data_IF_008744777387
#
_entry.id   IF_008744777387
#
_cell.length_a   1.000
_cell.length_b   1.000
_cell.length_c   1.000
_cell.angle_alpha   90.00
_cell.angle_beta   90.00
_cell.angle_gamma   90.00
#
_symmetry.space_group_name_H-M   'P 1'
#
loop_
_entity.id
_entity.type
_entity.pdbx_description
1 polymer ?
#
# COMPACT_ATOMS: atom_id res chain seq x y z
N UNK A 1 -0.19 -1.96 -10.14
CA UNK A 1 0.42 -0.97 -9.61
C UNK A 1 -0.39 -0.55 -8.16
N UNK A 2 0.29 -0.79 -6.88
CA UNK A 2 0.18 -0.09 -5.95
C UNK A 2 0.92 0.59 -5.41
N UNK A 3 0.15 1.73 -5.12
CA UNK A 3 0.64 3.46 -4.77
C UNK A 3 0.27 3.48 -2.97
N UNK A 4 0.93 3.85 -2.25
CA UNK A 4 0.58 4.02 -1.46
C UNK A 4 -0.47 5.39 -1.24
N UNK A 5 -1.24 5.38 0.05
CA UNK A 5 -2.16 6.58 -0.21
C UNK A 5 -2.12 6.63 1.36
N UNK A 6 -1.52 6.77 2.72
CA UNK A 6 -1.63 6.87 3.86
C UNK A 6 -2.68 8.46 4.16
N UNK A 7 -3.54 8.19 5.13
CA UNK A 7 -4.73 8.97 5.56
C UNK A 7 -4.08 9.46 6.57
N UNK A 8 -4.21 10.98 6.41
CA UNK A 8 -3.73 12.01 7.51
C UNK A 8 -4.43 11.34 9.34
N UNK A 9 -5.33 10.75 8.70
CA UNK A 9 -6.58 10.73 10.67
C UNK A 9 -5.89 9.10 11.08
N UNK A 10 -4.87 8.20 10.36
CA UNK A 10 -4.05 7.57 10.81
C UNK A 10 -2.64 7.25 11.04
N UNK A 11 -2.39 7.97 12.26
CA UNK A 11 -1.04 8.54 12.60
C UNK A 11 0.07 7.16 12.41
N UNK A 12 -0.21 6.21 12.36
CA UNK A 12 0.74 4.87 12.14
C UNK A 12 0.71 4.59 10.27
N UNK A 13 -0.11 5.38 9.54
CA UNK A 13 0.01 4.90 8.28
C UNK A 13 0.85 4.85 7.29
N UNK A 14 1.80 6.49 7.61
CA UNK A 14 2.87 7.03 6.68
C UNK A 14 4.08 6.09 6.66
N UNK A 15 4.16 5.70 8.42
CA UNK A 15 5.51 4.38 8.84
C UNK A 15 5.17 3.57 8.10
N UNK A 16 3.82 3.09 8.43
CA UNK A 16 3.44 1.20 7.45
C UNK A 16 3.58 1.39 5.87
N UNK A 17 3.42 2.65 5.47
CA UNK A 17 3.67 2.69 4.12
C UNK A 17 5.06 2.39 3.68
N UNK A 18 5.98 3.22 4.29
CA UNK A 18 7.43 3.03 4.61
C UNK A 18 7.87 1.66 4.64
N UNK A 19 7.22 0.63 5.69
CA UNK A 19 7.73 -0.16 6.08
C UNK A 19 7.50 -1.44 4.84
N UNK A 20 6.03 -1.06 4.19
CA UNK A 20 6.00 -1.82 2.90
C UNK A 20 7.05 -1.73 2.25
N UNK A 21 7.42 -0.82 1.63
CA UNK A 21 8.73 -0.45 0.23
C UNK A 21 9.93 -0.87 1.07
N UNK A 22 10.41 -1.22 2.93
CA UNK A 22 11.01 -1.53 3.50
C UNK A 22 11.45 -2.81 3.25
N UNK A 23 10.09 -3.75 2.86
CA UNK A 23 10.10 -5.00 3.02
C UNK A 23 10.49 -5.32 1.45
N UNK A 24 10.07 -4.33 0.78
CA UNK A 24 9.91 -4.65 -0.68
C UNK A 24 11.23 -5.06 -1.39
N UNK A 25 11.85 -4.26 -0.40
CA UNK A 25 13.80 -4.51 -0.65
C UNK A 25 14.54 -5.85 -0.83
N UNK A 26 13.69 -6.51 0.22
CA UNK A 26 13.91 -7.63 0.54
C UNK A 26 13.00 -8.87 0.07
N UNK A 27 12.42 -8.30 -1.12
CA UNK A 27 10.98 -9.39 -2.07
C UNK A 27 10.15 -9.40 -1.12
N UNK A 28 9.60 -8.79 -0.16
CA UNK A 28 8.89 -9.60 1.09
C UNK A 28 7.56 -8.28 1.39
N UNK A 29 7.29 -7.71 0.11
CA UNK A 29 6.30 -6.57 0.25
C UNK A 29 5.12 -7.33 0.54
N UNK A 30 4.49 -8.32 0.11
CA UNK A 30 3.30 -8.95 -0.01
C UNK A 30 3.31 -9.66 1.25
N UNK A 31 3.86 -10.18 1.85
CA UNK A 31 3.79 -11.16 3.10
C UNK A 31 3.72 -9.98 4.28
N UNK A 32 4.44 -8.70 4.40
CA UNK A 32 4.21 -7.75 5.35
C UNK A 32 3.20 -6.80 5.32
N UNK A 33 2.52 -6.74 3.76
CA UNK A 33 1.18 -6.15 3.86
C UNK A 33 0.23 -7.09 4.30
N UNK A 34 0.46 -8.38 4.53
CA UNK A 34 -0.93 -9.24 4.72
C UNK A 34 -0.94 -9.51 6.34
N UNK A 35 0.63 -8.99 6.93
CA UNK A 35 1.01 -9.15 8.19
C UNK A 35 0.10 -7.67 8.46
N UNK A 36 0.37 -6.68 8.44
CA UNK A 36 -0.12 -5.27 8.84
C UNK A 36 -1.73 -5.20 8.91
N UNK A 37 -2.34 -5.86 7.33
CA UNK A 37 -3.81 -5.94 7.67
C UNK A 37 -4.62 -6.90 8.41
N UNK A 38 -3.85 -7.89 9.09
CA UNK A 38 -4.12 -8.84 10.22
C UNK A 38 -4.00 -7.74 11.99
N UNK A 39 -3.29 -6.88 11.52
CA UNK A 39 -2.51 -6.41 13.26
C UNK A 39 -2.84 -4.90 12.47
N UNK A 40 -4.11 -4.46 12.44
CA UNK A 40 -4.41 -2.65 12.34
C UNK A 40 -4.40 -2.03 13.12
N UNK A 41 -4.45 -2.57 14.02
CA UNK A 41 -4.26 -1.98 15.53
C UNK A 41 -2.84 -1.49 16.32
N UNK A 42 -2.00 -2.32 15.50
CA UNK A 42 -0.38 -2.58 15.74
C UNK A 42 0.40 -3.12 15.05
N UNK A 43 0.74 -0.87 14.50
CA UNK A 43 1.45 -0.89 13.53
C UNK A 43 2.58 0.34 13.65
N UNK A 44 2.90 0.58 14.96
CA UNK A 44 4.00 1.22 15.39
C UNK A 44 5.24 0.51 15.07
N UNK A 45 6.16 1.33 15.17
CA UNK A 45 7.76 0.93 14.79
C UNK A 45 8.39 -0.19 15.41
N UNK A 46 7.80 -0.38 16.50
CA UNK A 46 8.26 -1.99 17.24
C UNK A 46 7.30 -3.01 16.60
N UNK A 47 5.89 -2.71 16.27
CA UNK A 47 5.35 -3.77 15.80
C UNK A 47 5.69 -4.30 14.36
N UNK A 48 6.05 -3.20 13.73
CA UNK A 48 6.76 -3.00 12.13
C UNK A 48 7.87 -3.84 12.46
N UNK A 49 8.91 -3.92 13.13
CA UNK A 49 9.84 -4.34 13.61
C UNK A 49 9.76 -5.90 13.62
N UNK A 50 8.88 -6.23 14.42
CA UNK A 50 8.25 -7.69 15.02
C UNK A 50 7.91 -8.17 13.94
N UNK A 51 7.61 -7.63 13.02
CA UNK A 51 6.75 -8.10 11.60
C UNK A 51 8.09 -8.95 10.77
N UNK A 52 8.78 -7.75 10.53
CA UNK A 52 9.97 -8.49 9.95
C UNK A 52 10.41 -9.23 10.64
N UNK A 53 10.81 -9.68 11.22
CA UNK A 53 11.94 -10.60 12.34
C UNK A 53 10.75 -11.93 11.80
N UNK A 54 9.22 -11.60 12.41
CA UNK A 54 8.81 -12.72 12.13
C UNK A 54 8.79 -13.66 10.41
N UNK A 55 8.84 -13.28 9.36
CA UNK A 55 8.63 -13.11 8.22
C UNK A 55 10.54 -13.41 7.67
N UNK A 56 11.33 -13.48 8.62
CA UNK A 56 12.59 -13.77 8.74
C UNK A 56 13.24 -12.73 7.62
N UNK A 57 13.16 -11.65 7.60
CA UNK A 57 13.51 -10.35 6.77
C UNK A 57 14.83 -10.58 7.92
N UNK A 58 15.75 -9.72 7.41
CA UNK A 58 17.11 -8.84 7.96
C UNK A 58 16.60 -7.89 8.31
N UNK A 59 16.89 -7.92 9.82
CA UNK A 59 15.99 -7.15 10.90
C UNK A 59 16.68 -5.47 10.58
N UNK A 60 18.18 -5.99 10.75
CA UNK A 60 19.11 -4.95 11.02
C UNK A 60 18.81 -3.74 9.31
N UNK A 61 18.55 -3.87 8.42
CA UNK A 61 18.41 -3.32 6.95
C UNK A 61 16.80 -2.89 7.08
N UNK A 62 16.24 -3.41 7.80
CA UNK A 62 14.71 -3.33 7.59
C UNK A 62 14.73 -2.54 8.20
N UNK A 63 15.55 -2.15 9.88
CA UNK A 63 15.37 -1.00 10.61
C UNK A 63 15.78 0.39 10.36
N UNK A 64 17.33 -0.22 9.80
CA UNK A 64 17.80 1.27 8.73
C UNK A 64 16.88 1.83 8.21
N UNK A 65 16.50 1.14 7.09
CA UNK A 65 15.37 1.59 6.01
C UNK A 65 14.43 2.84 6.53
N UNK A 66 13.97 2.16 7.77
CA UNK A 66 12.72 2.66 8.24
C UNK A 66 12.72 4.08 8.95
N UNK A 67 14.38 3.81 9.57
CA UNK A 67 14.96 4.82 10.43
C UNK A 67 15.37 6.15 9.96
N UNK A 68 16.02 5.55 8.31
CA UNK A 68 16.59 6.96 7.45
C UNK A 68 15.35 7.45 6.88
N UNK A 69 14.37 6.52 6.87
CA UNK A 69 13.01 7.63 6.03
C UNK A 69 13.86 7.17 4.60
N UNK A 70 13.95 5.93 4.27
CA UNK A 70 14.86 6.11 2.56
C UNK A 70 13.31 6.11 1.15
N UNK A 71 12.25 5.66 2.06
CA UNK A 71 11.15 5.84 1.39
C UNK A 71 10.19 6.86 1.86
N UNK A 72 10.44 7.52 2.21
CA UNK A 72 9.52 8.66 2.25
C UNK A 72 9.07 9.60 1.78
N UNK A 73 10.20 9.92 0.75
CA UNK A 73 9.77 10.96 -0.59
C UNK A 73 9.21 10.47 -1.39
N UNK A 74 9.35 8.44 -1.54
CA UNK A 74 8.30 7.66 -2.52
C UNK A 74 7.02 7.68 -2.17
N UNK A 75 6.91 7.64 -0.63
CA UNK A 75 5.50 7.58 0.16
C UNK A 75 4.85 9.12 -0.32
N UNK A 76 5.46 9.88 -0.53
CA UNK A 76 5.02 11.63 -0.26
C UNK A 76 4.47 11.29 -2.05
N UNK A 77 5.37 11.16 -2.66
CA UNK A 77 5.11 11.41 -4.15
C UNK A 77 3.46 10.29 -4.90
N UNK A 78 3.37 9.38 -3.90
CA UNK A 78 2.10 8.36 -4.17
C UNK A 78 1.05 8.50 -4.07
N UNK A 79 1.17 9.60 -2.63
CA UNK A 79 0.01 10.49 -2.07
C UNK A 79 -0.48 11.57 -2.66
N UNK A 80 0.32 12.40 -3.60
CA UNK A 80 0.69 13.51 -4.42
C UNK A 80 -0.55 13.13 -5.72
N UNK A 81 0.17 11.53 -6.49
CA UNK A 81 -0.54 11.24 -7.34
C UNK A 81 -1.77 10.79 -6.81
N UNK A 82 -2.08 10.50 -6.34
CA UNK A 82 -3.49 10.02 -5.48
C UNK A 82 -4.51 11.37 -5.60
N UNK A 83 -3.98 12.30 -4.81
CA UNK A 83 -4.87 13.75 -4.76
C UNK A 83 -4.60 14.13 -6.32
N UNK A 84 -3.92 14.26 -7.06
CA UNK A 84 -4.08 14.54 -8.27
C UNK A 84 -4.98 14.10 -8.89
N UNK A 85 -5.09 12.51 -8.63
CA UNK A 85 -5.93 12.09 -9.82
C UNK A 85 -7.52 11.80 -8.83
N UNK A 86 -7.71 12.17 -7.89
CA UNK A 86 -8.63 12.92 -6.85
C UNK A 86 -9.26 12.02 -5.85
N UNK A 87 -8.44 11.23 -5.66
CA UNK A 87 -8.40 10.00 -4.65
C UNK A 87 -8.26 10.51 -3.11
N UNK A 88 -9.71 10.39 -2.48
CA UNK A 88 -10.07 11.08 -0.97
C UNK A 88 -9.97 9.85 -0.62
N UNK A 89 -9.92 8.78 -0.41
CA UNK A 89 -10.19 8.00 0.20
C UNK A 89 -9.52 6.18 -0.41
N UNK A 90 -9.37 4.94 0.95
CA UNK A 90 -8.89 4.00 0.36
C UNK A 90 -9.61 3.02 0.69
N UNK A 91 -9.64 1.87 -0.15
CA UNK A 91 -9.11 1.54 -1.13
C UNK A 91 -9.82 2.54 -2.46
N UNK A 92 -8.74 2.96 -3.38
CA UNK A 92 -9.16 3.42 -4.43
C UNK A 92 -8.50 2.60 -5.58
N UNK A 93 -9.64 1.80 -6.53
CA UNK A 93 -8.63 1.21 -7.69
C UNK A 93 -9.17 1.67 -9.25
N UNK A 94 -8.16 2.17 -9.72
CA UNK A 94 -8.03 2.65 -11.14
C UNK A 94 -8.02 1.33 -11.85
N UNK A 95 -9.32 0.75 -12.57
CA UNK A 95 -9.64 -0.01 -13.82
C UNK A 95 -9.11 0.69 -15.29
N UNK A 96 -8.35 0.88 -15.95
CA UNK A 96 -8.00 1.44 -17.30
C UNK A 96 -8.44 3.33 -16.93
N UNK A 97 -8.39 3.87 -16.02
CA UNK A 97 -8.75 5.21 -15.73
C UNK A 97 -10.00 5.04 -14.94
N UNK A 98 -10.68 4.18 -14.81
CA UNK A 98 -12.31 4.11 -14.32
C UNK A 98 -11.71 3.71 -12.75
N UNK A 99 -12.30 5.02 -11.76
CA UNK A 99 -12.08 4.84 -10.56
C UNK A 99 -13.21 3.82 -9.82
N UNK A 100 -12.84 3.25 -9.07
CA UNK A 100 -13.93 2.44 -8.13
C UNK A 100 -13.25 2.78 -7.16
N UNK A 101 -14.38 3.68 -5.75
CA UNK A 101 -13.94 3.99 -4.99
C UNK A 101 -14.38 3.45 -3.47
N UNK A 102 -13.31 2.51 -2.89
CA UNK A 102 -14.12 1.85 -1.16
C UNK A 102 -14.40 0.26 -1.96
N UNK A 103 -14.09 0.10 -0.74
CA UNK A 103 -14.24 -1.74 -1.14
C UNK A 103 -15.21 -2.41 -1.52
N UNK A 104 -15.33 -2.37 -2.73
CA UNK A 104 -16.94 -2.83 -3.69
C UNK A 104 -16.85 -4.17 -3.69
N UNK A 105 -17.85 -4.55 -3.85
CA UNK A 105 -17.88 -6.21 -4.22
C UNK A 105 -17.45 -6.53 -5.25
N UNK A 106 -16.86 -7.96 -5.44
CA UNK A 106 -15.44 -8.26 -6.25
C UNK A 106 -16.69 -7.88 -7.71
N UNK A 107 -17.95 -8.37 -7.37
CA UNK A 107 -18.80 -8.30 -9.26
C UNK A 107 -18.35 -6.91 -9.77
N UNK A 108 -18.32 -5.88 -8.99
CA UNK A 108 -18.24 -4.30 -9.47
C UNK A 108 -16.66 -4.27 -10.52
N UNK A 109 -15.72 -4.55 -9.72
CA UNK A 109 -14.43 -5.00 -10.50
C UNK A 109 -14.71 -6.35 -11.50
N UNK A 110 -15.25 -7.17 -11.52
CA UNK A 110 -15.40 -7.86 -12.93
C UNK A 110 -15.95 -7.24 -13.92
N UNK A 111 -17.26 -6.77 -13.45
CA UNK A 111 -17.75 -6.11 -14.66
C UNK A 111 -17.27 -5.31 -15.48
N UNK A 112 -15.83 -4.21 -14.29
CA UNK A 112 -15.53 -3.11 -15.02
C UNK A 112 -14.53 -3.97 -16.01
N UNK A 113 -13.71 -4.69 -15.54
CA UNK A 113 -12.87 -5.57 -16.32
C UNK A 113 -13.59 -5.96 -17.79
N UNK A 114 -14.32 -6.89 -17.72
CA UNK A 114 -14.84 -7.21 -18.64
C UNK A 114 -15.31 -6.36 -19.91
N UNK A 115 -16.11 -5.28 -19.57
CA UNK A 115 -16.29 -4.06 -20.04
C UNK A 115 -15.07 -3.34 -20.71
N UNK A 116 -14.30 -3.48 -20.36
CA UNK A 116 -12.38 -2.59 -20.77
C UNK A 116 -11.86 -3.85 -21.70
N UNK A 117 -12.55 -5.28 -21.13
CA UNK A 117 -11.53 -6.32 -22.49
C UNK A 117 -12.60 -6.17 -23.51
N UNK A 118 -13.86 -6.10 -23.54
CA UNK A 118 -14.76 -5.63 -24.92
C UNK A 118 -14.03 -4.39 -25.53
N UNK A 119 -14.58 -3.70 -24.69
CA UNK A 119 -13.91 -2.35 -25.67
C UNK A 119 -12.01 -2.31 -26.28
N UNK A 120 -11.42 -2.98 -25.23
CA UNK A 120 -10.25 -3.38 -26.19
C UNK A 120 -10.01 -4.26 -27.24
N UNK A 121 -10.65 -4.61 -27.71
CA UNK A 121 -11.06 -5.67 -28.97
C UNK A 121 -11.82 -5.14 -30.10
N UNK A 122 -12.12 -4.00 -29.90
CA UNK A 122 -12.57 -3.28 -31.13
C UNK A 122 -11.75 -2.66 -31.74
#
# INVERSE_FOLDING_TARGET
TYKDYPLANHPEAFKAAEAGNCAHEQGMFWELHDKMFVSQDALDVSSLTSYASELGLDVTAFSACLDEGRYTQRVQQDLQIGQLNGVSSTPTVFINGRPVMGAAPIETFDQIIREELAASER
#
